data_IF_973105521305
#
_entry.id   IF_973105521305
#
_cell.length_a   1.000
_cell.length_b   1.000
_cell.length_c   1.000
_cell.angle_alpha   90.00
_cell.angle_beta   90.00
_cell.angle_gamma   90.00
#
_symmetry.space_group_name_H-M   'P 1'
#
loop_
_entity.id
_entity.type
_entity.pdbx_description
1 polymer ?
#
# COMPACT_ATOMS: atom_id res chain seq x y z
N UNK A 1 5.68 -13.09 -23.52
CA UNK A 1 4.17 -12.45 -23.32
C UNK A 1 4.63 -11.65 -22.07
N UNK A 2 4.32 -10.59 -22.17
CA UNK A 2 4.79 -9.34 -21.37
C UNK A 2 3.64 -9.48 -20.50
N UNK A 3 3.90 -9.75 -18.79
CA UNK A 3 3.09 -9.75 -18.06
C UNK A 3 2.88 -8.27 -17.48
N UNK A 4 1.29 -7.90 -17.75
CA UNK A 4 1.31 -6.92 -17.51
C UNK A 4 1.76 -6.54 -16.22
N UNK A 5 2.35 -5.53 -15.62
CA UNK A 5 2.48 -5.87 -14.25
C UNK A 5 1.47 -4.83 -13.32
N UNK A 6 0.51 -4.42 -14.20
CA UNK A 6 -1.27 -4.11 -13.44
C UNK A 6 -1.88 -4.46 -13.99
N UNK A 7 -3.19 -4.84 -13.86
CA UNK A 7 -4.54 -5.23 -14.07
C UNK A 7 -5.42 -3.73 -14.81
N UNK A 8 -5.94 -3.72 -15.68
CA UNK A 8 -6.72 -2.19 -15.90
C UNK A 8 -7.53 -1.92 -15.02
N UNK A 9 -7.80 -2.81 -13.84
CA UNK A 9 -8.71 -2.50 -12.86
C UNK A 9 -7.54 -1.28 -11.66
N UNK A 10 -6.48 -2.08 -11.69
CA UNK A 10 -5.71 -1.33 -10.85
C UNK A 10 -4.73 -0.44 -11.45
N UNK A 11 -4.94 -0.23 -12.85
CA UNK A 11 -4.77 1.03 -13.50
C UNK A 11 -5.68 1.99 -13.70
N UNK A 12 -7.12 1.65 -13.36
CA UNK A 12 -8.32 2.21 -13.11
C UNK A 12 -8.11 3.19 -12.27
N UNK A 13 -7.85 2.25 -10.66
CA UNK A 13 -8.12 2.72 -9.27
C UNK A 13 -6.78 3.75 -9.04
N UNK A 14 -5.36 3.72 -9.90
CA UNK A 14 -4.54 4.16 -9.23
C UNK A 14 -4.72 5.97 -9.99
N UNK A 15 -5.35 5.52 -11.57
CA UNK A 15 -5.68 7.09 -11.75
C UNK A 15 -6.99 7.45 -11.20
N UNK A 16 -7.50 7.14 -10.40
CA UNK A 16 -8.62 7.86 -9.46
C UNK A 16 -8.05 8.16 -8.26
N UNK A 17 -7.76 7.13 -7.82
CA UNK A 17 -7.40 7.58 -6.33
C UNK A 17 -5.61 7.58 -5.72
N UNK A 18 -4.59 7.36 -7.15
CA UNK A 18 -3.35 7.43 -6.78
C UNK A 18 -2.96 8.86 -6.89
N UNK A 19 -1.90 9.44 -5.84
CA UNK A 19 -1.10 10.48 -5.88
C UNK A 19 0.21 10.42 -7.18
N UNK A 20 0.27 10.43 -8.14
CA UNK A 20 1.66 10.18 -8.71
C UNK A 20 1.67 11.72 -9.86
N UNK A 21 2.88 11.79 -10.30
CA UNK A 21 2.98 12.99 -11.51
C UNK A 21 3.15 14.04 -10.92
N UNK A 22 3.53 15.29 -11.79
CA UNK A 22 3.55 16.64 -11.23
C UNK A 22 2.23 17.31 -10.70
N UNK A 23 1.44 17.22 -11.77
CA UNK A 23 0.42 17.79 -12.00
C UNK A 23 -0.61 17.17 -11.32
N UNK A 24 -0.93 18.41 -10.37
CA UNK A 24 -2.34 18.23 -9.17
C UNK A 24 -3.74 18.99 -9.24
N UNK A 25 -3.53 19.62 -10.48
CA UNK A 25 -4.78 20.21 -10.51
C UNK A 25 -5.79 19.42 -10.06
N UNK A 26 -6.24 17.78 -10.60
CA UNK A 26 -7.32 17.66 -9.74
C UNK A 26 -6.82 16.70 -8.38
N UNK A 27 -7.48 16.91 -7.47
CA UNK A 27 -7.54 15.72 -6.40
C UNK A 27 -7.87 14.29 -6.64
N UNK A 28 -7.03 13.51 -6.16
CA UNK A 28 -7.47 11.98 -6.03
C UNK A 28 -9.00 11.93 -5.38
N UNK A 29 -9.75 10.59 -5.83
CA UNK A 29 -10.45 10.50 -4.71
C UNK A 29 -10.39 9.96 -3.87
N UNK A 30 -11.14 10.54 -2.83
CA UNK A 30 -11.38 10.03 -1.57
C UNK A 30 -11.63 9.03 -1.01
N UNK A 31 -11.81 8.03 -0.37
CA UNK A 31 -12.24 6.91 0.06
C UNK A 31 -13.49 6.82 0.27
N UNK A 32 -14.51 7.57 0.30
CA UNK A 32 -16.01 7.96 0.42
C UNK A 32 -16.24 8.13 -0.91
N UNK A 33 -15.80 8.73 -1.87
CA UNK A 33 -16.04 9.04 -3.51
C UNK A 33 -15.86 7.47 -4.13
N UNK A 34 -14.38 7.13 -3.52
CA UNK A 34 -13.86 5.67 -4.43
C UNK A 34 -15.25 4.54 -3.60
N UNK A 35 -15.34 4.67 -2.56
CA UNK A 35 -16.45 3.82 -1.89
C UNK A 35 -18.09 4.09 -2.52
N UNK A 36 -18.49 5.02 -2.78
CA UNK A 36 -19.84 5.21 -3.71
C UNK A 36 -19.59 5.12 -5.23
N UNK A 37 -18.77 5.50 -5.97
CA UNK A 37 -17.95 4.58 -7.05
C UNK A 37 -18.26 3.23 -7.17
N UNK A 38 -18.00 2.55 -5.91
CA UNK A 38 -17.57 0.96 -6.23
C UNK A 38 -18.97 0.41 -6.05
N UNK A 39 -19.50 1.13 -4.97
CA UNK A 39 -21.27 0.33 -5.05
C UNK A 39 -22.34 0.90 -6.31
N UNK A 40 -21.41 1.83 -7.04
CA UNK A 40 -22.58 2.30 -8.51
C UNK A 40 -22.18 1.28 -9.20
N UNK A 41 -20.88 0.66 -9.55
CA UNK A 41 -19.91 -0.19 -10.42
C UNK A 41 -21.05 -1.83 -9.99
N UNK A 42 -20.72 -1.74 -8.90
CA UNK A 42 -21.19 -3.65 -8.86
C UNK A 42 -22.62 -3.31 -9.02
N UNK A 43 -23.58 -2.11 -8.84
CA UNK A 43 -24.85 -2.68 -9.22
C UNK A 43 -25.17 -2.73 -10.32
N UNK A 44 -24.41 -2.15 -11.33
CA UNK A 44 -24.28 -2.03 -12.88
C UNK A 44 -23.56 -3.55 -13.46
N UNK A 45 -22.89 -3.98 -12.29
CA UNK A 45 -22.05 -5.13 -12.63
C UNK A 45 -20.82 -4.80 -14.13
N UNK A 46 -20.39 -3.27 -13.54
CA UNK A 46 -19.31 -3.24 -14.19
C UNK A 46 -17.85 -3.13 -13.09
N UNK A 47 -16.50 -3.37 -14.12
CA UNK A 47 -15.37 -3.19 -13.28
C UNK A 47 -14.66 -1.74 -13.48
N UNK A 48 -13.66 -1.44 -12.54
CA UNK A 48 -12.96 -0.64 -12.17
C UNK A 48 -12.46 0.06 -13.40
N UNK A 49 -11.88 -1.22 -14.32
CA UNK A 49 -11.17 -1.43 -15.67
C UNK A 49 -12.16 -0.83 -16.98
N UNK A 50 -13.66 -0.80 -17.21
CA UNK A 50 -13.90 -0.64 -17.56
C UNK A 50 -14.46 1.27 -18.02
N UNK A 51 -14.22 1.88 -16.63
CA UNK A 51 -14.30 3.34 -16.66
C UNK A 51 -12.79 3.56 -17.53
N UNK A 52 -12.08 2.87 -17.98
CA UNK A 52 -11.13 3.47 -19.24
C UNK A 52 -11.74 4.01 -20.57
N UNK A 53 -12.90 3.19 -20.76
CA UNK A 53 -13.47 3.27 -21.94
C UNK A 53 -14.28 4.48 -21.97
N UNK A 54 -14.08 5.83 -22.72
CA UNK A 54 -15.15 6.93 -22.60
C UNK A 54 -16.22 6.81 -22.41
N UNK A 55 -16.73 5.86 -23.07
CA UNK A 55 -18.44 6.08 -23.12
C UNK A 55 -18.84 5.88 -21.80
N UNK A 56 -18.60 4.89 -20.47
CA UNK A 56 -18.92 4.78 -19.26
C UNK A 56 -18.65 5.92 -18.31
N UNK A 57 -18.04 6.91 -18.58
CA UNK A 57 -17.69 8.12 -18.01
C UNK A 57 -18.81 8.97 -17.15
N UNK A 58 -19.86 8.84 -18.40
CA UNK A 58 -20.84 9.75 -17.88
C UNK A 58 -21.78 9.12 -16.76
N UNK A 59 -22.05 7.74 -17.87
CA UNK A 59 -22.54 7.07 -16.71
C UNK A 59 -22.36 6.93 -15.12
N UNK A 60 -21.12 6.45 -15.12
CA UNK A 60 -20.28 6.61 -13.61
C UNK A 60 -20.77 7.75 -13.03
N UNK A 61 -20.60 9.26 -13.53
CA UNK A 61 -20.71 10.36 -12.81
C UNK A 61 -22.13 10.54 -12.24
N UNK A 62 -23.01 10.12 -13.41
CA UNK A 62 -24.47 10.16 -12.95
C UNK A 62 -24.68 9.23 -11.90
N UNK A 63 -24.34 8.29 -11.56
CA UNK A 63 -24.45 6.80 -10.94
C UNK A 63 -23.81 6.85 -9.35
N UNK A 64 -22.63 7.78 -9.43
CA UNK A 64 -21.48 7.79 -8.31
C UNK A 64 -21.81 8.97 -7.62
N UNK A 65 -22.44 10.25 -8.58
CA UNK A 65 -22.17 11.70 -7.88
C UNK A 65 -21.25 12.30 -8.11
N UNK A 66 -20.10 11.89 -8.73
CA UNK A 66 -18.94 12.40 -8.87
C UNK A 66 -19.16 12.97 -9.70
N UNK A 67 -18.22 14.25 -10.15
CA UNK A 67 -18.12 15.74 -11.39
C UNK A 67 -17.17 14.79 -12.29
N UNK A 68 -18.26 14.32 -13.55
CA UNK A 68 -17.62 14.03 -15.48
C UNK A 68 -16.53 14.69 -15.51
N UNK A 69 -16.25 16.06 -15.55
CA UNK A 69 -14.93 16.69 -15.52
C UNK A 69 -13.69 16.06 -14.78
N UNK A 70 -14.43 15.62 -13.65
CA UNK A 70 -13.14 15.23 -12.84
C UNK A 70 -12.97 14.10 -12.73
N UNK A 71 -13.65 12.86 -13.66
CA UNK A 71 -13.53 11.61 -13.44
C UNK A 71 -12.44 11.61 -14.91
N UNK A 72 -13.15 12.31 -16.11
CA UNK A 72 -12.05 12.48 -17.22
C UNK A 72 -10.84 13.27 -17.18
N UNK A 73 -10.47 13.98 -16.50
CA UNK A 73 -9.37 14.57 -15.93
C UNK A 73 -8.07 13.68 -15.13
N UNK A 74 -8.94 12.98 -14.07
CA UNK A 74 -7.89 11.66 -13.56
C UNK A 74 -7.52 10.32 -14.28
N UNK A 75 -8.99 9.70 -15.07
CA UNK A 75 -8.62 8.71 -16.08
C UNK A 75 -7.72 9.03 -16.94
N UNK A 76 -7.60 10.45 -17.32
CA UNK A 76 -6.46 11.02 -18.69
C UNK A 76 -5.34 11.05 -18.16
N UNK A 77 -4.86 10.44 -17.06
CA UNK A 77 -3.61 11.01 -16.56
C UNK A 77 -2.59 9.51 -17.11
N UNK A 78 -3.06 8.97 -17.94
CA UNK A 78 -2.54 7.60 -18.39
C UNK A 78 -1.05 7.79 -18.97
N UNK A 79 -0.28 8.70 -19.48
CA UNK A 79 0.75 8.91 -19.77
C UNK A 79 1.97 9.40 -18.50
N UNK A 80 1.38 9.53 -17.84
CA UNK A 80 2.04 10.18 -16.03
C UNK A 80 2.00 8.65 -15.52
N UNK A 81 0.86 7.96 -15.34
CA UNK A 81 0.73 6.70 -14.56
C UNK A 81 2.04 5.90 -15.27
N UNK A 82 2.18 5.63 -16.55
CA UNK A 82 3.22 5.63 -17.08
C UNK A 82 4.63 5.73 -16.63
N UNK A 83 5.12 6.62 -17.08
CA UNK A 83 6.35 7.33 -16.25
C UNK A 83 6.31 6.75 -14.55
N UNK A 84 5.03 6.68 -13.87
CA UNK A 84 4.98 6.49 -12.08
C UNK A 84 5.54 4.55 -12.17
N UNK A 85 4.85 4.05 -12.80
CA UNK A 85 5.14 2.58 -13.14
C UNK A 85 6.66 2.03 -12.96
N UNK A 86 7.19 3.11 -14.34
CA UNK A 86 8.28 2.65 -14.56
C UNK A 86 9.53 2.83 -13.58
N UNK A 87 9.21 4.08 -12.69
CA UNK A 87 9.86 4.81 -11.56
C UNK A 87 9.59 3.41 -10.36
N UNK A 88 8.15 2.84 -10.08
CA UNK A 88 8.06 1.92 -9.22
C UNK A 88 9.03 0.98 -9.26
N UNK A 89 8.78 0.36 -10.86
CA UNK A 89 9.39 -0.79 -11.44
C UNK A 89 11.00 -1.26 -10.83
N UNK A 90 11.47 0.51 -11.43
CA UNK A 90 12.92 0.07 -11.19
C UNK A 90 13.57 0.52 -9.35
N UNK A 91 12.42 0.80 -8.55
CA UNK A 91 12.94 0.62 -7.14
C UNK A 91 12.41 -0.94 -6.75
N UNK A 92 11.64 -1.69 -7.67
CA UNK A 92 11.39 -2.87 -6.50
C UNK A 92 10.05 -2.44 -6.33
N UNK A 93 8.79 -1.86 -6.65
CA UNK A 93 7.91 -1.09 -5.80
C UNK A 93 6.82 -2.01 -6.31
N UNK A 94 5.83 -2.98 -6.22
CA UNK A 94 5.04 -3.40 -6.55
C UNK A 94 3.79 -2.63 -5.99
N UNK A 95 2.89 -2.39 -7.20
CA UNK A 95 1.29 -2.04 -6.49
C UNK A 95 0.63 -2.88 -6.49
N UNK A 96 -0.32 -3.18 -5.62
CA UNK A 96 -1.97 -3.89 -5.92
C UNK A 96 -3.10 -3.04 -5.37
N UNK A 97 -3.99 -3.42 -6.01
CA UNK A 97 -5.69 -2.59 -5.71
C UNK A 97 -6.78 -3.48 -4.82
N UNK A 98 -7.35 -3.23 -4.44
CA UNK A 98 -9.28 -3.87 -3.83
C UNK A 98 -9.55 -4.90 -4.87
N UNK A 99 -8.74 -4.63 -6.29
CA UNK A 99 -9.51 -5.70 -7.53
C UNK A 99 -8.41 -6.77 -7.29
N UNK A 100 -7.76 -6.55 -7.12
CA UNK A 100 -6.92 -7.90 -7.18
C UNK A 100 -6.38 -8.88 -6.18
N UNK A 101 -6.71 -9.89 -6.77
CA UNK A 101 -6.66 -11.73 -6.04
C UNK A 101 -5.94 -11.29 -4.67
N UNK A 102 -4.63 -10.96 -5.00
CA UNK A 102 -3.59 -10.59 -3.78
C UNK A 102 -3.95 -9.42 -2.70
N UNK A 103 -4.85 -9.08 -2.92
CA UNK A 103 -5.00 -8.11 -1.86
C UNK A 103 -5.49 -8.21 -0.34
N UNK A 104 -4.99 -8.32 0.67
CA UNK A 104 -4.78 -9.06 1.90
C UNK A 104 -6.28 -9.09 2.17
N UNK A 105 -7.60 -10.02 2.27
CA UNK A 105 -8.77 -10.77 2.54
C UNK A 105 -8.94 -9.78 4.21
N UNK A 106 -7.96 -10.00 4.70
CA UNK A 106 -8.04 -9.17 6.17
C UNK A 106 -8.22 -7.77 5.76
N UNK A 107 -7.69 -7.08 5.45
CA UNK A 107 -8.26 -5.73 4.90
C UNK A 107 -9.47 -5.69 5.04
N UNK A 108 -9.73 -6.04 4.13
CA UNK A 108 -11.59 -5.97 3.53
C UNK A 108 -12.16 -6.35 4.49
N UNK A 109 -12.02 -7.31 5.26
CA UNK A 109 -12.63 -7.79 6.43
C UNK A 109 -13.31 -7.34 7.43
N UNK A 110 -11.49 -6.50 8.09
CA UNK A 110 -11.87 -5.49 9.42
C UNK A 110 -11.83 -4.42 9.44
N UNK A 111 -11.38 -3.78 7.99
CA UNK A 111 -11.45 -2.18 7.46
C UNK A 111 -12.73 -1.90 6.27
N UNK A 112 -13.18 -2.95 6.14
CA UNK A 112 -14.51 -2.67 5.52
C UNK A 112 -14.54 -1.58 4.62
N UNK A 113 -15.09 -0.81 4.57
CA UNK A 113 -14.89 0.20 3.43
C UNK A 113 -13.75 1.34 3.84
N UNK A 114 -12.95 1.17 4.59
CA UNK A 114 -11.79 1.99 5.15
C UNK A 114 -10.72 1.48 5.16
N UNK A 115 -11.05 0.06 4.13
CA UNK A 115 -9.82 -0.33 3.53
C UNK A 115 -9.24 0.14 2.31
N UNK A 116 -8.02 0.38 2.24
CA UNK A 116 -7.28 1.38 1.06
C UNK A 116 -7.36 0.77 -0.37
N UNK A 117 -7.63 1.90 -1.04
CA UNK A 117 -7.71 1.37 -2.59
C UNK A 117 -6.59 0.88 -3.57
N UNK A 118 -5.78 1.17 -2.68
CA UNK A 118 -4.37 1.02 -2.88
C UNK A 118 -3.29 0.31 -2.12
N UNK A 119 -2.64 -0.45 -2.06
CA UNK A 119 -1.30 -0.84 -1.46
C UNK A 119 0.14 -0.85 -2.05
N UNK A 120 1.20 -0.01 -1.59
CA UNK A 120 2.54 0.02 -2.55
C UNK A 120 3.34 -1.18 -1.89
N UNK A 121 3.69 -1.61 -2.48
CA UNK A 121 5.43 -2.52 -0.92
C UNK A 121 6.39 -2.71 -2.08
N UNK A 122 7.27 -2.83 -1.44
CA UNK A 122 8.81 -3.70 -1.25
C UNK A 122 8.89 -4.91 -0.51
N UNK A 123 9.14 -5.85 -1.28
CA UNK A 123 9.63 -7.49 -0.71
C UNK A 123 8.27 -8.45 -0.85
N UNK A 124 8.81 -9.43 -0.64
CA UNK A 124 8.40 -10.84 -0.41
C UNK A 124 6.64 -10.36 -0.41
N UNK A 125 5.62 -10.35 -1.05
CA UNK A 125 4.28 -10.35 -1.07
C UNK A 125 3.64 -11.41 -0.39
N UNK A 126 4.14 -12.72 -0.51
CA UNK A 126 3.24 -14.41 -0.03
C UNK A 126 3.87 -13.66 2.00
N UNK A 127 3.89 -12.80 2.28
CA UNK A 127 3.94 -12.12 3.80
C UNK A 127 2.83 -11.57 4.20
N UNK A 128 1.83 -11.22 2.94
CA UNK A 128 0.67 -10.45 3.29
C UNK A 128 -0.55 -11.53 3.55
N UNK A 129 -0.16 -12.95 3.42
CA UNK A 129 -1.40 -13.82 3.26
C UNK A 129 -0.62 -15.00 5.02
N UNK A 130 0.05 -14.57 6.02
CA UNK A 130 0.51 -15.45 7.06
C UNK A 130 -0.37 -14.05 8.03
N UNK A 131 -0.33 -14.65 9.04
CA UNK A 131 -0.06 -14.22 10.20
C UNK A 131 1.09 -13.57 10.99
N UNK A 132 0.99 -12.44 11.93
CA UNK A 132 1.66 -11.83 12.56
C UNK A 132 1.56 -11.16 14.19
N UNK A 133 2.70 -10.77 14.95
CA UNK A 133 2.02 -10.44 15.77
C UNK A 133 2.45 -8.77 15.56
N UNK A 134 0.98 -7.78 15.95
CA UNK A 134 1.16 -6.37 16.07
C UNK A 134 2.01 -5.97 17.27
N UNK A 135 3.12 -4.99 17.12
CA UNK A 135 3.85 -4.48 18.25
C UNK A 135 3.98 -3.24 17.42
N UNK A 136 3.35 -2.33 18.46
CA UNK A 136 3.34 -0.47 18.42
C UNK A 136 3.50 -0.35 19.76
N UNK A 137 4.50 0.60 19.97
CA UNK A 137 4.59 1.49 21.20
C UNK A 137 5.00 3.03 21.01
N UNK A 138 5.51 3.26 22.05
CA UNK A 138 6.37 4.79 22.49
C UNK A 138 7.78 5.20 21.54
N UNK A 139 7.42 6.57 21.14
CA UNK A 139 8.89 6.98 20.04
C UNK A 139 9.71 7.57 21.00
N UNK A 140 9.47 7.54 22.38
CA UNK A 140 10.83 7.50 23.48
C UNK A 140 10.26 6.34 24.46
N UNK A 141 11.47 5.65 24.21
CA UNK A 141 11.48 3.97 24.80
C UNK A 141 12.97 4.66 25.92
N UNK A 142 12.25 4.34 26.97
CA UNK A 142 13.59 3.80 28.42
C UNK A 142 14.55 2.65 27.99
N UNK A 143 15.57 2.05 28.35
CA UNK A 143 16.40 1.05 28.48
C UNK A 143 15.47 -0.26 28.76
N UNK A 144 14.43 -0.31 29.82
CA UNK A 144 13.98 -1.21 30.20
C UNK A 144 12.87 -1.49 28.75
N UNK A 145 12.29 -0.68 28.80
CA UNK A 145 11.14 -0.45 27.17
C UNK A 145 11.73 -0.85 26.29
N UNK A 146 12.68 -1.18 25.39
CA UNK A 146 14.14 -1.62 24.56
C UNK A 146 14.22 -2.90 25.05
N UNK A 147 14.73 -3.47 26.45
CA UNK A 147 15.40 -4.40 26.51
C UNK A 147 13.65 -5.48 26.02
N UNK A 148 12.49 -5.04 26.88
CA UNK A 148 11.55 -5.97 26.51
C UNK A 148 10.85 -5.68 25.12
N UNK A 149 11.02 -4.89 24.57
CA UNK A 149 10.80 -4.67 22.87
C UNK A 149 11.49 -5.90 22.22
N UNK A 150 13.03 -5.83 22.34
CA UNK A 150 13.40 -6.83 21.61
C UNK A 150 13.46 -8.24 22.19
N UNK A 151 12.94 -8.87 23.43
CA UNK A 151 13.13 -9.66 23.96
C UNK A 151 11.60 -10.64 23.64
N UNK A 152 10.50 -9.42 23.47
CA UNK A 152 9.55 -9.96 22.37
C UNK A 152 9.77 -10.27 20.80
N UNK A 153 10.50 -9.24 20.46
CA UNK A 153 11.00 -9.48 18.91
C UNK A 153 11.70 -10.89 18.67
N UNK A 154 12.41 -11.72 19.79
CA UNK A 154 13.40 -12.44 19.34
C UNK A 154 12.63 -13.42 19.96
N UNK A 155 11.67 -13.39 20.70
CA UNK A 155 10.56 -14.56 20.74
C UNK A 155 9.70 -14.96 19.93
N UNK A 156 9.41 -13.95 18.97
CA UNK A 156 8.52 -13.67 17.93
C UNK A 156 9.86 -14.84 16.39
N UNK A 157 10.58 -14.20 16.32
CA UNK A 157 11.66 -14.26 15.45
C UNK A 157 11.91 -16.02 15.80
N UNK A 158 11.85 -16.43 17.06
CA UNK A 158 12.23 -18.22 17.21
C UNK A 158 11.32 -18.89 17.28
N UNK A 159 9.73 -18.63 17.30
CA UNK A 159 8.75 -19.30 17.21
C UNK A 159 8.27 -19.00 15.67
N UNK A 160 8.90 -18.68 14.44
CA UNK A 160 8.83 -18.01 13.31
C UNK A 160 7.31 -17.26 12.81
N UNK A 161 7.03 -16.61 13.95
CA UNK A 161 6.09 -16.09 13.87
C UNK A 161 6.49 -14.34 13.58
N UNK A 162 6.02 -13.64 12.19
CA UNK A 162 5.98 -12.34 11.91
C UNK A 162 5.56 -11.48 12.65
N UNK A 163 6.64 -10.10 12.78
CA UNK A 163 6.29 -9.68 13.38
C UNK A 163 5.64 -8.04 12.39
N UNK A 164 4.51 -7.57 13.00
CA UNK A 164 4.04 -6.26 11.85
C UNK A 164 3.78 -4.89 12.52
N UNK A 165 4.67 -4.21 11.99
CA UNK A 165 4.91 -2.28 13.13
C UNK A 165 4.65 -1.71 12.09
N UNK A 166 4.61 -0.33 12.73
CA UNK A 166 4.11 1.14 11.78
C UNK A 166 5.54 1.38 11.22
N UNK A 167 6.79 1.28 11.55
CA UNK A 167 8.43 1.73 11.36
C UNK A 167 8.17 2.96 12.20
N UNK A 168 7.74 3.16 12.95
CA UNK A 168 8.15 5.09 13.39
C UNK A 168 9.26 4.53 14.70
N UNK A 169 9.64 5.57 14.83
CA UNK A 169 10.76 5.51 15.75
C UNK A 169 10.35 5.09 17.30
N UNK A 170 11.55 4.39 17.91
CA UNK A 170 10.97 3.86 19.47
C UNK A 170 10.87 2.45 19.03
N UNK A 171 9.83 1.93 19.69
CA UNK A 171 9.16 0.62 19.99
C UNK A 171 8.97 -0.43 18.37
N UNK A 172 8.28 0.54 17.74
CA UNK A 172 8.20 0.39 16.05
C UNK A 172 9.34 -0.36 15.38
N UNK A 173 10.57 0.59 15.41
CA UNK A 173 12.19 0.16 14.49
C UNK A 173 12.74 -0.88 15.59
N UNK A 174 12.56 -1.08 17.16
CA UNK A 174 12.91 -1.62 17.72
C UNK A 174 13.03 -3.26 17.53
N UNK A 175 11.38 -3.58 17.31
CA UNK A 175 10.63 -4.57 17.61
C UNK A 175 11.22 -5.01 16.08
N UNK A 176 10.80 -4.14 14.87
CA UNK A 176 11.65 -4.85 13.70
C UNK A 176 12.67 -5.11 13.66
N UNK A 177 13.61 -4.56 14.09
CA UNK A 177 15.16 -4.87 13.71
C UNK A 177 15.73 -5.72 14.86
N UNK A 178 14.98 -5.88 15.59
CA UNK A 178 15.59 -7.10 16.90
C UNK A 178 14.73 -8.33 16.14
N UNK A 179 13.83 -8.61 15.24
CA UNK A 179 13.00 -9.57 15.13
C UNK A 179 14.29 -9.89 13.36
N UNK A 180 14.38 -8.92 12.68
CA UNK A 180 15.55 -9.19 11.52
C UNK A 180 16.89 -9.88 11.96
N UNK A 181 16.99 -9.01 13.36
CA UNK A 181 18.70 -8.96 13.61
C UNK A 181 18.78 -10.67 14.47
N UNK A 182 17.44 -11.34 15.28
CA UNK A 182 17.27 -12.72 15.32
C UNK A 182 17.08 -13.67 14.38
N UNK A 183 16.83 -13.71 12.82
CA UNK A 183 16.46 -14.38 11.24
C UNK A 183 14.99 -14.29 11.28
N UNK A 184 14.45 -13.83 12.18
CA UNK A 184 12.79 -13.80 12.07
C UNK A 184 12.46 -13.08 11.05
N UNK A 185 11.01 -12.74 10.71
CA UNK A 185 10.20 -11.97 8.96
C UNK A 185 9.62 -10.57 9.76
N UNK A 186 9.76 -9.19 9.75
CA UNK A 186 9.47 -8.33 10.09
C UNK A 186 8.22 -7.74 8.61
N UNK A 187 7.21 -7.17 9.11
CA UNK A 187 6.59 -7.08 7.95
C UNK A 187 6.15 -4.98 8.69
N UNK A 188 6.50 -4.06 8.00
CA UNK A 188 6.35 -2.94 8.25
C UNK A 188 5.09 -2.04 7.74
N UNK A 189 4.26 -1.52 7.86
CA UNK A 189 3.29 -1.29 7.51
C UNK A 189 3.79 0.87 7.83
N UNK A 190 3.75 1.25 6.38
CA UNK A 190 4.88 2.67 6.63
C UNK A 190 3.30 4.00 6.31
N UNK A 191 3.27 4.69 7.15
CA UNK A 191 2.50 5.93 7.09
C UNK A 191 3.26 6.98 5.87
N UNK A 192 4.58 6.68 5.67
CA UNK A 192 5.31 7.76 5.11
C UNK A 192 6.89 7.09 3.80
N UNK A 193 6.94 7.86 3.56
CA UNK A 193 8.47 7.41 2.84
C UNK A 193 8.95 5.95 1.91
N UNK A 194 8.15 4.87 2.23
CA UNK A 194 8.56 3.64 1.41
C UNK A 194 9.76 3.69 0.70
N UNK A 195 9.51 4.44 -0.01
CA UNK A 195 10.97 4.84 -0.95
C UNK A 195 12.16 4.58 -0.44
N UNK A 196 11.84 5.60 0.16
CA UNK A 196 12.76 6.07 0.97
C UNK A 196 13.80 5.00 1.98
N UNK A 197 12.69 4.47 3.11
CA UNK A 197 13.24 3.40 3.56
C UNK A 197 13.55 1.95 2.70
N UNK A 198 12.73 1.81 1.48
CA UNK A 198 13.23 0.26 0.99
C UNK A 198 14.61 0.43 0.76
N UNK A 199 15.25 1.67 0.51
CA UNK A 199 16.93 1.79 -0.08
C UNK A 199 18.19 1.95 0.80
N UNK A 200 17.51 1.92 2.20
CA UNK A 200 17.97 2.30 3.65
C UNK A 200 19.29 0.58 3.21
N UNK A 201 20.11 0.25 3.98
CA UNK A 201 21.23 -0.24 3.45
C UNK A 201 20.41 -1.49 4.37
N UNK A 202 20.14 -1.14 5.74
CA UNK A 202 19.77 -2.81 6.12
C UNK A 202 18.50 -3.26 5.61
N UNK A 203 17.36 -2.81 5.24
CA UNK A 203 15.84 -2.95 4.56
C UNK A 203 16.68 -3.30 3.39
N UNK A 204 17.08 -2.73 2.49
CA UNK A 204 17.92 -3.66 1.24
C UNK A 204 18.17 -5.02 1.17
N UNK A 205 18.97 -5.10 2.42
CA UNK A 205 19.63 -6.81 2.47
C UNK A 205 18.15 -7.64 2.95
N UNK A 206 17.61 -7.40 4.31
CA UNK A 206 16.52 -8.29 4.73
C UNK A 206 15.53 -8.34 3.29
N UNK A 207 14.95 -6.91 2.43
CA UNK A 207 14.05 -7.47 1.18
C UNK A 207 14.82 -8.06 0.62
N UNK A 208 15.85 -8.55 0.40
CA UNK A 208 16.77 -9.33 -0.55
C UNK A 208 16.28 -10.94 -0.25
N UNK A 209 16.41 -10.98 1.51
CA UNK A 209 16.85 -12.20 1.97
C UNK A 209 15.41 -12.56 2.03
N UNK A 210 14.18 -11.94 1.68
CA UNK A 210 12.95 -12.18 1.43
C UNK A 210 12.20 -12.25 3.40
N UNK A 211 13.14 -11.34 4.05
CA UNK A 211 12.64 -11.47 5.33
C UNK A 211 12.05 -10.27 5.67
N UNK A 212 11.64 -9.10 5.20
CA UNK A 212 11.17 -8.24 4.91
C UNK A 212 10.44 -7.66 4.26
N UNK A 213 9.20 -7.62 4.67
CA UNK A 213 7.87 -6.68 3.53
C UNK A 213 7.66 -5.34 4.26
N UNK A 214 7.69 -4.36 3.41
CA UNK A 214 7.09 -2.73 4.05
C UNK A 214 6.04 -2.44 3.26
N UNK A 215 5.09 -1.81 3.54
CA UNK A 215 3.77 -1.53 2.93
C UNK A 215 3.46 -0.25 3.13
N UNK A 216 2.62 0.38 2.37
CA UNK A 216 1.89 1.58 2.65
C UNK A 216 0.84 1.74 1.84
N UNK A 217 -0.08 2.69 2.30
CA UNK A 217 -1.08 3.06 1.49
C UNK A 217 -1.25 4.09 0.79
N UNK A 218 0.06 4.62 0.74
CA UNK A 218 0.30 6.23 0.09
C UNK A 218 1.14 6.48 -0.93
N UNK A 219 1.49 7.34 -1.79
CA UNK A 219 2.65 7.13 -2.78
C UNK A 219 3.57 7.01 -2.27
N UNK A 220 4.56 6.58 -3.05
CA UNK A 220 5.99 5.71 -2.32
C UNK A 220 7.08 6.15 -1.88
N UNK A 221 6.55 7.80 -2.37
CA UNK A 221 7.00 9.29 -1.91
C UNK A 221 6.18 9.89 -0.92
N UNK A 222 5.43 9.41 -0.39
CA UNK A 222 4.31 10.59 0.71
C UNK A 222 5.44 11.08 1.92
N UNK A 223 5.08 12.05 2.28
CA UNK A 223 5.72 12.70 3.30
C UNK A 223 4.33 12.58 4.47
N UNK A 224 4.82 12.42 5.91
CA UNK A 224 3.90 12.60 6.92
C UNK A 224 3.70 13.73 7.09
N UNK A 225 2.11 14.49 7.11
CA UNK A 225 2.73 15.90 7.80
C UNK A 225 2.00 15.97 8.71
N UNK A 226 1.70 16.05 9.66
CA UNK A 226 1.91 16.09 11.08
C UNK A 226 0.11 17.48 11.57
#
# INVERSE_FOLDING_TARGET
MMNDFLTEDTKAIILLCGVFGKDRSEKPLSLGEYSSLVRWLIKVKMRPGDLLQKDTIHEASMGSGINKQRLESLLGRGVQLGFAVEEWKRNGIWVISRSDIDYPVRYKKHLKNNAPPLLFGVGNRSLLKGDGLGIVGSRNVDQAGELFTRQVAEFCAYNRMPVVSGGARGVDQISMNATLEAGGVAIGILAENLLKKSVERSARQAIADGCLLLLSPYHPNARFTA
#
